data_IF_772717378097
#
_entry.id   IF_772717378097
#
_cell.length_a   1.000
_cell.length_b   1.000
_cell.length_c   1.000
_cell.angle_alpha   90.00
_cell.angle_beta   90.00
_cell.angle_gamma   90.00
#
_symmetry.space_group_name_H-M   'P 1'
#
loop_
_entity.id
_entity.type
_entity.pdbx_description
1 polymer ?
#
# COMPACT_ATOMS: atom_id res chain seq x y z
N UNK A 1 -20.88 -36.89 -13.45
CA UNK A 1 -19.40 -36.13 -13.10
C UNK A 1 -18.20 -36.80 -12.40
N UNK A 2 -17.25 -37.43 -12.62
CA UNK A 2 -16.45 -37.82 -11.58
C UNK A 2 -15.59 -36.79 -11.28
N UNK A 3 -15.86 -36.50 -10.18
CA UNK A 3 -14.75 -35.36 -9.04
C UNK A 3 -13.68 -36.11 -9.26
N UNK A 4 -12.82 -35.60 -9.93
CA UNK A 4 -11.17 -35.56 -9.99
C UNK A 4 -10.92 -35.50 -8.79
N UNK A 5 -10.63 -36.39 -7.34
CA UNK A 5 -9.88 -35.90 -6.29
C UNK A 5 -8.53 -35.23 -6.53
N UNK A 6 -8.16 -33.78 -6.64
CA UNK A 6 -6.24 -34.02 -6.64
C UNK A 6 -5.80 -33.78 -4.94
N UNK A 7 -5.84 -35.27 -4.92
CA UNK A 7 -4.78 -35.28 -3.61
C UNK A 7 -3.04 -34.70 -3.83
N UNK A 8 -2.44 -33.74 -3.05
CA UNK A 8 -2.00 -33.34 -2.55
C UNK A 8 -1.13 -32.02 -3.56
N UNK A 9 -1.72 -31.27 -3.93
CA UNK A 9 -1.46 -30.05 -4.53
C UNK A 9 -1.09 -28.84 -3.45
N UNK A 10 -1.41 -28.84 -2.42
CA UNK A 10 -1.36 -27.72 -1.77
C UNK A 10 -0.69 -28.17 -0.28
N UNK A 11 0.19 -28.84 -0.44
CA UNK A 11 1.59 -29.26 0.64
C UNK A 11 2.64 -28.10 0.79
N UNK A 12 2.42 -27.15 1.53
CA UNK A 12 2.88 -25.96 1.35
C UNK A 12 4.20 -25.35 1.69
N UNK A 13 5.41 -26.16 1.45
CA UNK A 13 6.51 -26.68 1.65
C UNK A 13 7.52 -26.77 0.79
N UNK A 14 7.07 -26.31 -0.44
CA UNK A 14 8.15 -26.00 -1.71
C UNK A 14 7.43 -24.85 -2.31
N UNK A 15 6.30 -24.12 -1.93
CA UNK A 15 5.92 -23.31 -2.31
C UNK A 15 7.06 -21.57 -1.99
N UNK A 16 7.58 -21.77 -3.43
CA UNK A 16 8.62 -20.14 -3.15
C UNK A 16 6.88 -18.73 -4.05
N UNK A 17 7.47 -17.84 -3.33
CA UNK A 17 6.88 -16.86 -3.35
C UNK A 17 7.33 -16.29 -4.95
N UNK A 18 6.28 -16.50 -6.41
CA UNK A 18 6.82 -15.81 -7.64
C UNK A 18 5.67 -14.29 -7.57
N UNK A 19 6.38 -13.33 -7.67
CA UNK A 19 5.53 -12.34 -7.99
C UNK A 19 4.97 -12.60 -9.35
N UNK A 20 3.61 -12.94 -9.08
CA UNK A 20 2.60 -12.48 -9.86
C UNK A 20 2.52 -11.24 -11.04
N UNK A 21 2.66 -11.01 -11.83
CA UNK A 21 1.99 -9.87 -12.88
C UNK A 21 0.51 -9.55 -12.49
N UNK A 22 -0.22 -8.73 -11.72
CA UNK A 22 -1.18 -8.67 -11.38
C UNK A 22 -1.72 -7.92 -12.31
N UNK A 23 -1.26 -6.88 -13.22
CA UNK A 23 -1.62 -6.33 -14.16
C UNK A 23 -1.74 -4.90 -13.78
N UNK A 24 -2.27 -3.66 -14.16
CA UNK A 24 -2.16 -2.40 -13.84
C UNK A 24 -3.20 -2.30 -12.46
N UNK A 25 -4.54 -2.62 -12.85
CA UNK A 25 -5.68 -2.71 -11.73
C UNK A 25 -5.83 -3.35 -10.48
N UNK A 26 -5.13 -4.35 -10.61
CA UNK A 26 -4.83 -4.88 -8.87
C UNK A 26 -3.21 -4.31 -8.34
N UNK A 27 -2.66 -3.07 -9.35
CA UNK A 27 -1.41 -2.79 -8.50
C UNK A 27 -1.93 -1.58 -7.05
N UNK A 28 -2.51 -2.47 -5.76
CA UNK A 28 -2.54 -1.86 -5.08
C UNK A 28 -1.55 -0.83 -4.07
N UNK A 29 -1.47 0.28 -4.71
CA UNK A 29 -0.45 1.35 -4.30
C UNK A 29 -0.82 1.22 -2.81
N UNK A 30 0.04 1.11 -1.87
CA UNK A 30 -0.02 1.25 -0.42
C UNK A 30 -0.52 2.33 -0.20
N UNK A 31 -1.78 2.08 0.58
CA UNK A 31 -2.86 3.71 0.93
C UNK A 31 -2.00 4.07 2.12
N UNK A 32 -1.67 5.59 1.72
CA UNK A 32 -0.94 6.18 2.68
C UNK A 32 -1.91 7.09 3.48
N UNK A 33 -1.74 6.76 5.07
CA UNK A 33 -2.54 7.29 5.64
C UNK A 33 -1.30 8.54 6.56
N UNK A 34 -1.95 9.89 6.48
CA UNK A 34 -0.49 10.79 7.53
C UNK A 34 -1.09 10.94 8.78
N UNK A 35 0.05 10.08 9.56
CA UNK A 35 0.79 10.43 11.20
C UNK A 35 -0.15 11.37 11.83
N UNK A 36 -0.28 12.91 11.25
CA UNK A 36 -0.48 13.50 11.84
C UNK A 36 -1.78 14.01 12.15
N UNK A 37 -2.99 14.32 10.43
CA UNK A 37 -4.23 14.30 10.62
C UNK A 37 -4.74 13.68 10.54
N UNK A 38 -4.37 12.19 10.55
CA UNK A 38 -4.83 10.36 10.56
C UNK A 38 -5.77 10.63 9.40
N UNK A 39 -5.30 11.16 7.80
CA UNK A 39 -6.34 11.50 6.90
C UNK A 39 -5.48 10.14 5.60
N UNK A 40 -5.97 9.24 4.81
CA UNK A 40 -5.86 9.17 3.63
C UNK A 40 -4.95 10.35 2.44
N UNK A 41 -3.73 9.96 2.39
CA UNK A 41 -3.90 10.82 1.07
C UNK A 41 -4.12 10.74 0.11
N UNK A 42 -4.80 11.27 -1.03
CA UNK A 42 -5.17 11.40 -2.23
C UNK A 42 -4.25 11.83 -3.31
N UNK A 43 -4.83 12.16 -4.37
CA UNK A 43 -3.90 13.11 -5.77
C UNK A 43 -4.01 14.44 -5.00
N UNK A 44 -5.45 14.92 -4.72
CA UNK A 44 -4.87 16.30 -4.01
C UNK A 44 -3.95 16.38 -2.64
N UNK A 45 -3.67 15.57 -2.10
CA UNK A 45 -3.17 15.39 -0.45
C UNK A 45 -2.07 14.33 -0.35
N UNK A 46 -1.08 15.16 -1.72
CA UNK A 46 -0.16 13.99 -1.55
C UNK A 46 1.02 13.30 -0.48
N UNK A 47 1.56 12.23 -0.59
CA UNK A 47 2.55 12.21 0.28
C UNK A 47 3.72 12.89 0.38
N UNK A 48 4.28 13.69 1.35
CA UNK A 48 5.43 14.71 0.98
C UNK A 48 6.30 14.22 2.13
N UNK A 49 7.83 13.48 2.06
CA UNK A 49 8.89 13.44 2.32
C UNK A 49 9.43 14.42 2.66
N UNK A 50 9.26 14.81 4.26
CA UNK A 50 10.37 15.68 5.02
C UNK A 50 11.63 15.24 5.20
N UNK A 51 12.70 16.65 5.21
CA UNK A 51 13.94 16.58 4.94
C UNK A 51 14.73 15.29 6.26
N UNK A 52 13.71 15.38 6.96
CA UNK A 52 14.42 13.74 8.41
C UNK A 52 13.85 12.70 7.94
N UNK A 53 13.45 12.64 6.96
CA UNK A 53 13.19 11.21 5.97
C UNK A 53 11.55 10.71 6.33
N UNK A 54 10.77 11.26 7.32
CA UNK A 54 9.46 11.09 7.59
C UNK A 54 8.46 11.87 6.69
N UNK A 55 7.11 10.92 6.28
CA UNK A 55 6.57 11.13 5.02
C UNK A 55 5.19 11.81 5.98
N UNK A 56 4.49 12.84 5.29
CA UNK A 56 3.27 13.63 5.97
C UNK A 56 2.71 14.21 5.21
N UNK A 57 0.88 14.24 4.81
CA UNK A 57 0.71 15.01 3.75
C UNK A 57 0.65 16.17 3.35
N UNK A 58 0.60 16.39 2.44
CA UNK A 58 0.58 18.25 1.97
C UNK A 58 -0.20 19.08 2.92
N UNK A 59 -1.19 18.49 3.36
CA UNK A 59 -2.08 19.42 3.90
C UNK A 59 -1.37 19.64 5.15
N UNK A 60 -0.66 18.28 5.90
CA UNK A 60 -0.34 18.19 7.03
C UNK A 60 1.05 19.48 7.13
N UNK A 61 1.63 19.55 5.86
CA UNK A 61 2.90 20.07 5.58
C UNK A 61 2.44 21.40 5.76
N UNK A 62 1.49 21.98 4.93
CA UNK A 62 1.09 23.57 5.03
C UNK A 62 0.30 23.97 6.08
N UNK A 63 -0.17 23.42 7.20
CA UNK A 63 -0.98 23.84 8.77
C UNK A 63 0.15 23.97 9.34
N UNK A 64 1.20 22.87 9.27
CA UNK A 64 2.70 23.70 10.60
C UNK A 64 3.26 24.27 9.46
N UNK A 65 3.35 24.70 8.51
CA UNK A 65 4.09 25.46 7.76
C UNK A 65 3.05 27.03 8.50
N UNK A 66 2.00 27.06 8.17
CA UNK A 66 1.27 28.24 8.41
C UNK A 66 1.20 28.65 9.82
N UNK A 67 1.70 27.54 10.64
CA UNK A 67 1.19 27.42 12.14
C UNK A 67 1.86 28.91 12.99
N UNK A 68 2.23 30.31 12.40
CA UNK A 68 2.61 31.02 13.36
C UNK A 68 1.49 32.40 13.18
#
# INVERSE_FOLDING_TARGET
MLQRQVTGIWNGKDELPIEIDLGQDSRYHSVFACPILRQQSTENNPPMRLICGHVISRDALNKLSNGN
#
